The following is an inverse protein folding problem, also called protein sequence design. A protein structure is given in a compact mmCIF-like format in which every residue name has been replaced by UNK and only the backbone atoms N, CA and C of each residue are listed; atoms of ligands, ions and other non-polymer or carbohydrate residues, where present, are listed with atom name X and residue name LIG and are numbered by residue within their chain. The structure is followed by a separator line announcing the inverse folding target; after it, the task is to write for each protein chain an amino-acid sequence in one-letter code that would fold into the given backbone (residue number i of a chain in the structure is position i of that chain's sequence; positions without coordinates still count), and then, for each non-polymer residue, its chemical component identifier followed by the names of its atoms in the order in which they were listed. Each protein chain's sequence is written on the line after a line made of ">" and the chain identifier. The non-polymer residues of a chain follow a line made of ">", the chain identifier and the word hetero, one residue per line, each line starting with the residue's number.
data_IF_312663890478
#
_entry.id   IF_312663890478
#
_cell.length_a   1.000
_cell.length_b   1.000
_cell.length_c   1.000
_cell.angle_alpha   90.00
_cell.angle_beta   90.00
_cell.angle_gamma   90.00
#
_symmetry.space_group_name_H-M   'P 1'
#
loop_
_entity.id
_entity.type
_entity.pdbx_description
1 polymer ?
#
# COMPACT_ATOMS: atom_id res chain seq x y z
N UNK A 1 16.82 34.28 21.66
CA UNK A 1 16.11 33.71 20.49
C UNK A 1 14.58 34.31 20.62
N UNK A 2 13.89 34.05 19.42
CA UNK A 2 12.65 34.51 19.13
C UNK A 2 11.76 32.87 19.43
N UNK A 3 10.77 33.35 20.43
CA UNK A 3 9.81 31.70 20.90
C UNK A 3 8.44 32.40 20.21
N UNK A 4 7.72 31.76 19.91
CA UNK A 4 5.83 31.99 19.69
C UNK A 4 5.22 31.21 20.60
N UNK A 5 4.12 32.04 21.07
CA UNK A 5 3.12 31.56 21.99
C UNK A 5 2.26 30.66 21.48
N UNK A 6 2.34 29.56 22.19
CA UNK A 6 1.22 28.43 21.98
C UNK A 6 -0.24 28.53 21.65
N UNK A 7 -0.80 29.77 22.52
CA UNK A 7 -2.25 30.49 22.79
C UNK A 7 -2.32 31.68 22.50
N UNK A 8 -2.02 32.56 21.89
CA UNK A 8 -1.72 33.72 21.35
C UNK A 8 -0.67 33.86 19.74
N UNK A 9 0.08 32.83 19.65
CA UNK A 9 1.05 32.99 18.40
C UNK A 9 1.52 34.44 18.24
N UNK A 10 1.65 35.27 19.08
CA UNK A 10 2.79 36.22 19.42
C UNK A 10 3.93 36.00 19.15
N UNK A 11 5.21 36.21 18.50
CA UNK A 11 6.70 36.24 18.80
C UNK A 11 7.19 36.91 19.64
N UNK A 12 8.31 36.61 20.70
CA UNK A 12 8.75 37.54 21.43
C UNK A 12 10.44 37.23 21.88
N UNK A 13 11.23 38.15 21.99
CA UNK A 13 12.70 37.58 22.44
C UNK A 13 12.79 37.47 23.69
N UNK A 14 13.57 36.18 23.60
CA UNK A 14 13.87 36.14 25.56
C UNK A 14 15.28 35.66 25.32
N UNK A 15 15.95 35.82 26.23
CA UNK A 15 17.60 35.17 26.51
C UNK A 15 17.45 33.20 26.38
N UNK A 16 18.37 33.43 25.70
CA UNK A 16 18.94 31.87 24.99
C UNK A 16 18.86 30.53 26.54
N UNK A 17 19.26 31.22 27.42
CA UNK A 17 19.13 30.89 29.14
C UNK A 17 17.91 30.07 29.48
N UNK A 18 17.02 30.75 28.58
CA UNK A 18 15.42 30.23 29.38
C UNK A 18 14.59 29.10 28.41
N UNK A 19 15.68 28.55 27.52
CA UNK A 19 15.01 27.16 26.74
C UNK A 19 14.76 26.45 27.93
N UNK A 20 13.51 25.42 27.71
CA UNK A 20 12.73 24.77 28.83
C UNK A 20 12.20 24.68 29.61
N UNK A 21 12.28 25.97 30.22
CA UNK A 21 11.81 27.14 31.87
C UNK A 21 10.33 27.21 31.05
N UNK A 22 9.80 27.13 32.72
CA UNK A 22 8.18 27.14 32.31
C UNK A 22 8.31 29.34 32.00
N UNK A 23 7.42 29.47 31.48
CA UNK A 23 7.43 31.08 31.36
C UNK A 23 6.24 31.53 31.13
N UNK A 24 5.67 32.94 31.63
CA UNK A 24 4.43 33.26 31.10
C UNK A 24 4.54 34.42 29.97
N UNK A 25 3.69 33.98 29.09
CA UNK A 25 3.42 34.85 27.89
C UNK A 25 3.16 36.46 28.37
N UNK A 26 3.95 37.68 28.41
CA UNK A 26 3.81 38.72 28.25
C UNK A 26 2.49 39.39 27.95
N UNK A 27 1.71 38.37 26.94
CA UNK A 27 0.77 38.97 26.36
C UNK A 27 -0.71 38.70 26.54
N UNK A 28 -1.08 36.73 26.74
CA UNK A 28 -1.63 35.97 27.01
C UNK A 28 -1.84 35.29 28.45
N UNK A 29 -0.95 35.91 29.35
CA UNK A 29 -0.86 35.66 30.81
C UNK A 29 -0.36 34.25 30.92
N UNK A 30 -0.36 33.35 30.27
CA UNK A 30 -0.79 32.15 29.54
C UNK A 30 0.71 31.45 30.27
N UNK A 31 0.84 30.15 30.66
CA UNK A 31 2.36 29.69 31.11
C UNK A 31 2.70 28.67 30.33
N UNK A 32 3.83 28.52 29.46
CA UNK A 32 4.14 27.17 28.51
C UNK A 32 5.83 27.06 28.47
N UNK A 33 6.36 26.19 28.59
CA UNK A 33 7.50 25.90 28.08
C UNK A 33 8.29 26.55 27.01
N UNK A 34 9.59 27.48 27.14
CA UNK A 34 9.85 28.26 26.43
C UNK A 34 10.68 26.91 24.98
N UNK A 35 10.07 26.81 24.33
CA UNK A 35 11.28 25.83 23.36
C UNK A 35 11.53 26.59 22.20
N UNK A 36 13.16 26.47 22.00
CA UNK A 36 13.67 26.76 20.69
C UNK A 36 12.95 26.16 18.69
N UNK A 37 12.32 26.82 18.55
CA UNK A 37 11.32 26.22 17.56
C UNK A 37 12.51 25.93 16.33
N UNK A 38 13.67 26.52 16.43
CA UNK A 38 14.74 26.27 15.27
C UNK A 38 15.62 24.91 15.97
N UNK A 39 15.49 24.72 16.81
CA UNK A 39 16.25 23.28 17.56
C UNK A 39 15.50 21.94 17.73
N UNK A 40 15.87 20.76 17.11
CA UNK A 40 15.04 19.80 17.29
C UNK A 40 16.11 18.70 17.89
N UNK A 41 15.32 17.62 18.36
CA UNK A 41 16.41 16.30 19.03
C UNK A 41 16.25 15.91 18.00
N UNK A 42 17.48 15.01 18.05
CA UNK A 42 17.94 13.65 17.13
C UNK A 42 17.40 12.72 17.43
N UNK A 43 16.90 11.89 16.63
CA UNK A 43 16.52 10.52 16.60
C UNK A 43 16.94 9.20 17.03
N UNK A 44 18.51 9.67 16.75
CA UNK A 44 19.51 8.05 17.64
C UNK A 44 19.90 9.21 18.87
N UNK A 45 20.43 10.02 19.18
CA UNK A 45 20.76 10.73 20.22
C UNK A 45 20.67 11.65 21.24
N UNK A 46 19.00 11.83 20.68
CA UNK A 46 18.51 12.99 21.45
C UNK A 46 19.23 14.21 21.95
N UNK A 47 20.51 14.43 20.98
CA UNK A 47 20.74 16.15 21.19
C UNK A 47 20.35 16.80 20.42
N UNK A 48 19.52 18.15 21.21
CA UNK A 48 19.21 19.43 20.29
C UNK A 48 19.98 19.71 19.02
N UNK A 49 19.47 19.60 17.99
CA UNK A 49 20.34 20.04 16.55
C UNK A 49 19.39 21.00 15.73
N UNK A 50 20.17 20.97 15.10
CA UNK A 50 19.45 22.77 14.12
C UNK A 50 18.84 21.86 13.08
N UNK A 51 17.37 22.25 12.37
CA UNK A 51 16.52 21.65 11.94
C UNK A 51 17.42 21.62 10.07
N UNK A 52 18.52 22.70 9.99
CA UNK A 52 19.38 22.59 8.93
C UNK A 52 20.36 21.80 8.88
N UNK A 53 20.97 21.08 9.90
CA UNK A 53 21.69 20.00 9.91
C UNK A 53 21.79 18.84 8.58
N UNK A 54 22.49 18.13 8.24
CA UNK A 54 22.23 17.46 6.94
C UNK A 54 23.17 15.88 7.74
N UNK A 55 23.92 16.52 8.86
CA UNK A 55 24.58 15.07 9.73
C UNK A 55 24.49 15.72 11.36
N UNK A 56 24.02 15.17 11.86
CA UNK A 56 24.13 15.24 13.71
C UNK A 56 25.49 15.61 13.92
N UNK A 57 25.96 16.32 14.22
CA UNK A 57 26.91 16.61 15.06
C UNK A 57 27.80 15.58 16.14
N UNK A 58 26.64 15.22 16.71
CA UNK A 58 26.90 14.18 18.04
C UNK A 58 27.02 13.15 17.76
N UNK A 59 26.17 12.47 17.31
CA UNK A 59 26.19 10.72 17.12
C UNK A 59 26.91 10.55 15.35
N UNK A 60 26.70 11.49 14.32
CA UNK A 60 27.28 10.89 12.78
C UNK A 60 26.15 11.10 11.96
N UNK A 61 24.72 10.72 12.67
CA UNK A 61 23.37 10.12 12.09
C UNK A 61 23.31 11.10 10.98
N UNK A 62 22.85 10.74 9.74
CA UNK A 62 22.83 11.27 9.03
C UNK A 62 21.21 12.06 8.87
N UNK A 63 20.73 13.44 8.95
CA UNK A 63 19.41 13.58 9.01
C UNK A 63 19.11 14.41 7.42
N UNK A 64 18.44 13.54 7.00
CA UNK A 64 17.41 14.08 5.76
C UNK A 64 17.51 15.12 5.75
N UNK A 65 17.94 16.23 5.51
CA UNK A 65 17.41 18.07 4.97
C UNK A 65 16.63 17.41 3.21
N UNK A 66 15.47 17.79 3.62
CA UNK A 66 14.35 17.84 2.24
C UNK A 66 12.37 18.27 2.67
N UNK A 67 12.54 18.97 3.71
CA UNK A 67 10.55 19.76 3.10
C UNK A 67 11.22 20.48 1.81
N UNK A 68 10.39 19.12 0.71
CA UNK A 68 9.98 19.66 -0.36
C UNK A 68 9.47 20.62 -0.24
N UNK A 69 9.82 21.95 -0.30
CA UNK A 69 8.76 22.93 -0.78
C UNK A 69 7.54 22.79 -1.47
N UNK A 70 6.59 23.81 -0.73
CA UNK A 70 5.44 23.29 -0.18
C UNK A 70 4.74 24.17 -1.49
N UNK A 71 4.88 23.43 -3.01
CA UNK A 71 3.61 24.72 -4.13
C UNK A 71 2.55 23.99 -3.74
N UNK A 72 1.38 24.00 -3.53
CA UNK A 72 0.49 24.01 -3.43
C UNK A 72 -0.09 23.08 -4.19
N UNK A 73 -0.30 21.65 -3.51
CA UNK A 73 -1.45 20.85 -4.21
C UNK A 73 -2.36 20.92 -2.78
N UNK A 74 -3.27 21.58 -3.27
CA UNK A 74 -4.55 21.36 -2.59
C UNK A 74 -5.07 20.11 -1.72
N UNK A 75 -4.69 19.75 -0.18
CA UNK A 75 -4.69 18.53 0.01
C UNK A 75 -6.08 18.57 0.40
N UNK A 76 -6.93 18.17 -0.33
CA UNK A 76 -8.69 17.82 -0.43
C UNK A 76 -8.60 16.41 0.53
N UNK A 77 -9.38 16.71 1.27
CA UNK A 77 -9.89 15.77 3.11
C UNK A 77 -10.66 14.70 2.51
N UNK A 78 -10.98 14.31 1.18
CA UNK A 78 -11.71 13.33 0.86
C UNK A 78 -10.89 12.20 0.05
N UNK A 79 -9.15 12.62 0.08
CA UNK A 79 -8.54 11.51 -0.52
C UNK A 79 -7.95 10.37 0.68
N UNK A 80 -8.22 10.09 1.75
CA UNK A 80 -7.87 9.25 2.85
C UNK A 80 -9.12 8.25 3.22
N UNK A 81 -9.65 8.28 2.13
CA UNK A 81 -10.82 7.27 1.95
C UNK A 81 -10.71 6.55 0.24
N UNK A 82 -9.96 7.65 -0.72
CA UNK A 82 -9.98 6.91 -1.64
C UNK A 82 -8.53 5.63 -1.54
N UNK A 83 -9.30 4.60 -1.69
CA UNK A 83 -8.13 3.90 -2.13
C UNK A 83 -8.31 3.42 -3.47
N UNK A 84 -6.84 4.06 -3.62
CA UNK A 84 -7.01 4.44 -5.54
C UNK A 84 -6.90 2.52 -6.20
N UNK A 85 -8.00 2.35 -6.69
CA UNK A 85 -7.97 1.41 -7.67
C UNK A 85 -7.37 1.51 -8.51
N UNK A 86 -5.94 0.77 -8.63
CA UNK A 86 -4.66 0.30 -9.41
C UNK A 86 -5.20 0.07 -11.08
N UNK A 87 -6.11 -1.43 -10.78
CA UNK A 87 -6.43 -1.92 -11.80
C UNK A 87 -7.38 -3.46 -11.54
N UNK A 88 -8.23 -3.68 -12.12
CA UNK A 88 -9.57 -4.70 -12.05
C UNK A 88 -8.77 -5.81 -13.15
N UNK A 89 -8.25 -6.92 -12.42
CA UNK A 89 -7.61 -8.34 -13.25
C UNK A 89 -8.89 -9.08 -13.70
N UNK A 90 -8.98 -9.34 -14.95
CA UNK A 90 -9.97 -10.51 -14.94
C UNK A 90 -9.14 -12.13 -15.27
N UNK A 91 -9.79 -13.04 -14.62
CA UNK A 91 -9.01 -14.17 -15.30
C UNK A 91 -9.11 -14.45 -17.07
N UNK A 92 -8.05 -15.02 -17.25
CA UNK A 92 -7.93 -14.73 -19.21
C UNK A 92 -8.61 -16.38 -19.27
N UNK A 93 -9.25 -15.85 -20.25
CA UNK A 93 -10.07 -17.17 -20.94
C UNK A 93 -8.96 -18.51 -21.41
N UNK A 94 -7.57 -17.98 -21.73
CA UNK A 94 -6.86 -18.90 -22.12
C UNK A 94 -6.30 -19.96 -21.47
N UNK A 95 -6.69 -19.75 -20.08
CA UNK A 95 -6.43 -20.46 -18.75
C UNK A 95 -7.28 -21.64 -18.96
N UNK A 96 -8.58 -21.49 -19.83
CA UNK A 96 -9.74 -22.66 -19.63
C UNK A 96 -9.73 -23.46 -21.47
N UNK A 97 -8.10 -23.18 -21.77
CA UNK A 97 -8.29 -23.19 -23.49
C UNK A 97 -8.37 -25.04 -23.46
N UNK A 98 -7.63 -25.85 -22.88
CA UNK A 98 -7.93 -27.08 -23.20
C UNK A 98 -9.45 -27.51 -22.37
N UNK A 99 -10.39 -26.95 -21.95
CA UNK A 99 -11.02 -27.36 -21.35
C UNK A 99 -12.50 -27.02 -21.94
N UNK A 100 -12.27 -25.71 -23.12
CA UNK A 100 -12.77 -24.86 -23.97
C UNK A 100 -12.94 -25.82 -25.63
N UNK A 101 -11.75 -26.24 -25.64
CA UNK A 101 -11.65 -27.20 -26.80
C UNK A 101 -12.37 -28.58 -26.34
N UNK A 102 -12.09 -29.21 -25.10
CA UNK A 102 -12.76 -30.90 -24.77
C UNK A 102 -14.40 -30.10 -24.98
N UNK A 103 -14.49 -29.12 -24.66
CA UNK A 103 -16.66 -28.97 -24.38
C UNK A 103 -16.92 -28.91 -25.82
N UNK A 104 -15.87 -28.40 -26.94
CA UNK A 104 -16.33 -28.13 -28.34
C UNK A 104 -16.40 -29.75 -29.24
N UNK A 105 -15.60 -30.55 -28.21
CA UNK A 105 -15.38 -31.68 -29.06
C UNK A 105 -16.53 -32.86 -28.70
N UNK A 106 -16.55 -32.24 -27.19
CA UNK A 106 -17.63 -33.29 -26.86
C UNK A 106 -19.44 -32.30 -26.77
N UNK A 107 -19.42 -30.96 -27.47
CA UNK A 107 -20.70 -30.53 -28.31
C UNK A 107 -21.28 -31.27 -28.84
N UNK A 108 -21.23 -32.62 -29.64
CA UNK A 108 -22.73 -32.81 -30.51
C UNK A 108 -23.11 -33.79 -29.13
N UNK A 109 -22.48 -33.99 -27.98
CA UNK A 109 -23.37 -34.52 -26.40
C UNK A 109 -23.47 -33.47 -25.98
N UNK A 110 -24.78 -33.20 -24.97
CA UNK A 110 -25.20 -32.36 -24.30
C UNK A 110 -24.21 -32.03 -23.38
N UNK A 111 -23.78 -32.89 -22.80
CA UNK A 111 -22.50 -32.51 -21.77
C UNK A 111 -21.43 -31.52 -22.54
N UNK A 112 -21.26 -31.06 -23.35
CA UNK A 112 -20.21 -30.12 -24.30
C UNK A 112 -20.92 -29.44 -24.05
N UNK A 113 -21.84 -28.58 -24.13
CA UNK A 113 -22.66 -27.51 -24.27
C UNK A 113 -22.40 -27.31 -22.50
N UNK A 114 -22.81 -27.94 -21.69
CA UNK A 114 -22.97 -27.59 -20.15
C UNK A 114 -21.36 -27.61 -19.50
N UNK A 115 -20.63 -28.13 -19.80
CA UNK A 115 -19.11 -27.61 -19.60
C UNK A 115 -18.63 -26.33 -19.85
N UNK A 116 -19.21 -25.47 -21.39
CA UNK A 116 -19.18 -24.66 -22.43
C UNK A 116 -19.71 -23.20 -20.83
N UNK A 117 -20.75 -23.99 -21.16
CA UNK A 117 -21.09 -22.86 -20.27
C UNK A 117 -21.38 -22.88 -18.81
N UNK A 118 -20.60 -23.57 -17.91
CA UNK A 118 -19.81 -23.57 -16.75
C UNK A 118 -18.96 -22.81 -16.72
N UNK A 119 -17.90 -22.79 -17.81
CA UNK A 119 -16.62 -22.07 -17.54
C UNK A 119 -16.83 -20.50 -18.01
N UNK A 120 -17.66 -20.51 -19.18
CA UNK A 120 -18.40 -18.92 -19.60
C UNK A 120 -18.30 -18.38 -18.08
N UNK A 121 -19.69 -19.08 -17.23
CA UNK A 121 -19.99 -18.52 -15.80
C UNK A 121 -18.49 -18.23 -14.98
N UNK A 122 -17.60 -19.38 -15.13
CA UNK A 122 -16.82 -19.06 -13.87
C UNK A 122 -15.97 -17.69 -14.20
N UNK A 123 -15.58 -17.29 -15.36
CA UNK A 123 -14.43 -16.52 -16.01
C UNK A 123 -15.76 -15.27 -15.62
N UNK A 124 -16.89 -15.02 -16.12
CA UNK A 124 -17.30 -13.75 -15.99
C UNK A 124 -18.02 -13.55 -14.24
N UNK A 125 -17.84 -14.27 -13.62
CA UNK A 125 -18.39 -14.41 -12.32
C UNK A 125 -17.02 -14.63 -11.06
N UNK A 126 -15.95 -14.06 -11.53
CA UNK A 126 -14.53 -13.98 -11.14
C UNK A 126 -13.62 -12.63 -11.29
N UNK A 127 -13.55 -11.98 -10.45
CA UNK A 127 -13.30 -10.54 -10.81
C UNK A 127 -11.77 -10.31 -8.89
N UNK A 128 -10.80 -9.96 -9.80
CA UNK A 128 -9.64 -9.68 -8.86
C UNK A 128 -9.54 -8.02 -8.95
N UNK A 129 -9.43 -7.16 -7.45
CA UNK A 129 -9.24 -6.02 -7.67
C UNK A 129 -7.96 -5.73 -6.87
N UNK A 130 -6.79 -5.40 -7.70
CA UNK A 130 -5.59 -4.82 -6.84
C UNK A 130 -5.51 -3.36 -6.67
N UNK A 131 -5.92 -3.23 -5.32
CA UNK A 131 -5.96 -1.89 -4.59
C UNK A 131 -4.10 -1.46 -4.16
N UNK A 132 -4.10 -0.04 -3.73
CA UNK A 132 -2.60 0.24 -3.16
C UNK A 132 -2.20 -0.42 -2.06
N UNK A 133 -3.81 -0.71 -1.11
CA UNK A 133 -3.70 -1.03 0.37
C UNK A 133 -3.93 -2.53 0.59
N UNK A 134 -4.56 -3.26 -0.53
CA UNK A 134 -4.89 -4.41 -0.09
C UNK A 134 -5.51 -4.89 -1.75
N UNK A 135 -5.26 -6.46 -1.55
CA UNK A 135 -5.89 -7.22 -2.52
C UNK A 135 -7.40 -7.77 -2.62
N UNK A 136 -7.96 -7.18 -3.12
CA UNK A 136 -9.77 -7.43 -3.19
C UNK A 136 -9.74 -9.18 -4.24
N UNK A 137 -10.42 -10.24 -3.74
CA UNK A 137 -10.64 -11.20 -4.98
C UNK A 137 -12.17 -11.57 -4.16
N UNK A 138 -13.04 -11.42 -5.75
CA UNK A 138 -14.30 -11.49 -5.55
C UNK A 138 -14.51 -12.79 -6.12
N UNK A 139 -15.30 -14.39 -5.97
CA UNK A 139 -15.33 -15.31 -6.55
C UNK A 139 -16.80 -15.83 -6.56
N UNK A 140 -17.89 -16.24 -7.08
CA UNK A 140 -19.04 -16.52 -6.93
C UNK A 140 -19.77 -16.34 -7.82
N UNK A 141 -20.50 -17.78 -8.18
CA UNK A 141 -21.75 -17.76 -9.31
C UNK A 141 -23.11 -17.72 -8.66
N UNK A 142 -23.34 -18.40 -7.51
CA UNK A 142 -24.43 -18.00 -6.63
C UNK A 142 -24.22 -17.33 -5.61
N UNK A 143 -23.02 -17.57 -4.96
CA UNK A 143 -22.57 -17.55 -3.37
C UNK A 143 -21.54 -16.36 -3.58
N UNK A 144 -21.48 -14.77 -3.86
CA UNK A 144 -20.50 -14.16 -3.72
C UNK A 144 -19.17 -14.41 -2.06
N UNK A 145 -17.94 -15.06 -2.60
CA UNK A 145 -17.49 -15.06 -1.40
C UNK A 145 -16.19 -13.50 -1.80
N UNK A 146 -15.98 -13.29 -0.72
CA UNK A 146 -14.86 -12.25 -0.87
C UNK A 146 -13.66 -12.08 0.07
N UNK A 147 -12.81 -12.29 -0.44
CA UNK A 147 -11.59 -12.24 0.47
C UNK A 147 -10.73 -11.14 0.42
N UNK A 148 -10.42 -10.50 1.29
CA UNK A 148 -9.28 -9.38 1.23
C UNK A 148 -8.31 -9.24 2.02
N UNK A 149 -7.15 -9.20 1.16
CA UNK A 149 -5.38 -8.94 2.03
C UNK A 149 -5.41 -7.66 2.09
N UNK A 150 -4.49 -7.35 3.35
CA UNK A 150 -3.37 -6.23 3.73
C UNK A 150 -1.99 -6.57 2.91
N UNK A 151 -2.06 -5.95 2.02
CA UNK A 151 -0.32 -6.00 1.36
C UNK A 151 0.65 -5.90 2.53
N UNK A 152 0.49 -5.15 3.37
CA UNK A 152 1.60 -5.46 4.48
C UNK A 152 0.98 -6.54 5.35
N UNK A 153 0.24 -7.43 4.99
CA UNK A 153 0.16 -8.75 6.16
C UNK A 153 0.79 -9.77 5.21
N UNK A 154 1.28 -9.75 3.67
CA UNK A 154 1.62 -10.60 2.82
C UNK A 154 3.16 -10.99 3.22
N UNK A 155 3.18 -12.62 2.96
CA UNK A 155 4.78 -13.11 3.41
C UNK A 155 5.13 -13.44 2.38
N UNK A 156 5.02 -14.07 1.29
CA UNK A 156 5.13 -14.35 0.40
C UNK A 156 4.46 -14.66 -0.99
N UNK A 157 5.13 -14.04 -2.16
CA UNK A 157 4.57 -14.65 -3.08
C UNK A 157 4.84 -15.45 -4.50
N UNK A 158 4.64 -16.49 -4.36
CA UNK A 158 5.00 -17.37 -5.18
C UNK A 158 4.67 -17.31 -6.21
N UNK A 159 4.97 -17.42 -7.40
CA UNK A 159 4.49 -17.38 -9.38
C UNK A 159 4.87 -19.19 -9.78
N UNK A 160 3.60 -19.67 -10.01
CA UNK A 160 3.40 -20.92 -10.36
C UNK A 160 3.45 -20.88 -11.50
N UNK A 161 3.89 -21.56 -12.62
CA UNK A 161 3.70 -21.85 -13.83
C UNK A 161 4.28 -22.91 -14.40
N UNK A 162 2.93 -23.85 -14.79
CA UNK A 162 3.44 -25.26 -15.80
C UNK A 162 4.01 -24.78 -16.99
N UNK A 163 4.79 -25.48 -17.79
CA UNK A 163 5.46 -25.19 -18.86
C UNK A 163 4.45 -24.25 -20.28
N UNK A 164 3.05 -25.10 -20.08
CA UNK A 164 2.25 -25.09 -21.51
C UNK A 164 1.54 -23.74 -20.61
N UNK A 165 1.15 -23.29 -19.69
CA UNK A 165 0.89 -21.53 -18.92
C UNK A 165 2.07 -20.66 -19.61
N UNK A 166 3.15 -21.23 -19.39
CA UNK A 166 4.38 -20.46 -20.14
C UNK A 166 4.53 -19.78 -21.37
N UNK A 167 4.22 -20.90 -22.23
CA UNK A 167 3.85 -20.70 -23.33
C UNK A 167 2.89 -20.03 -23.92
N UNK A 168 1.78 -20.09 -23.27
CA UNK A 168 0.30 -19.03 -23.50
C UNK A 168 0.62 -17.70 -22.75
N UNK A 169 2.11 -17.45 -21.82
CA UNK A 169 1.70 -16.21 -21.39
C UNK A 169 0.42 -15.85 -20.23
N UNK A 170 0.40 -17.08 -19.79
CA UNK A 170 -0.61 -17.15 -18.54
C UNK A 170 -0.12 -17.89 -17.37
N UNK A 171 -0.77 -17.88 -16.02
CA UNK A 171 0.00 -18.28 -14.86
C UNK A 171 -0.40 -17.98 -13.65
N UNK A 172 -0.27 -18.63 -12.47
CA UNK A 172 -1.24 -18.34 -11.18
C UNK A 172 -0.36 -17.80 -10.00
N UNK A 173 -0.70 -17.29 -9.03
CA UNK A 173 0.18 -16.46 -8.22
C UNK A 173 -0.44 -16.87 -6.98
N UNK A 174 0.63 -17.55 -6.27
CA UNK A 174 0.18 -17.87 -4.73
C UNK A 174 0.47 -17.07 -3.74
N UNK A 175 -0.21 -16.32 -2.68
CA UNK A 175 -0.21 -15.19 -2.09
C UNK A 175 -0.29 -15.86 -0.59
N UNK A 176 0.53 -16.16 0.62
CA UNK A 176 0.80 -16.19 1.64
C UNK A 176 0.71 -15.14 2.41
N UNK A 177 -0.74 -15.25 3.57
CA UNK A 177 -0.84 -14.69 4.45
C UNK A 177 -0.29 -14.74 5.76
N UNK A 178 -0.59 -13.80 7.17
CA UNK A 178 -0.10 -14.04 7.74
C UNK A 178 -0.98 -14.48 9.21
N UNK A 179 -2.05 -14.21 8.65
CA UNK A 179 -3.32 -14.11 9.66
C UNK A 179 -3.59 -15.84 9.00
N UNK A 180 -3.65 -16.15 7.78
CA UNK A 180 -3.92 -18.10 8.03
C UNK A 180 -3.00 -18.84 8.12
N UNK A 181 -2.75 -19.38 8.86
CA UNK A 181 -2.12 -20.23 9.40
C UNK A 181 -1.91 -21.53 8.31
N UNK A 182 -1.49 -21.83 6.94
CA UNK A 182 -1.45 -22.58 6.08
C UNK A 182 -2.38 -22.00 4.75
N UNK A 183 -2.95 -21.01 4.81
CA UNK A 183 -4.26 -20.85 3.78
C UNK A 183 -3.45 -20.19 3.03
N UNK A 184 -2.96 -20.53 1.96
CA UNK A 184 -2.65 -19.77 0.41
C UNK A 184 -3.49 -19.36 -0.63
N UNK A 185 -3.33 -18.20 -0.48
CA UNK A 185 -5.03 -17.60 -1.82
C UNK A 185 -3.97 -17.54 -3.20
N UNK A 186 -4.31 -18.32 -3.65
CA UNK A 186 -4.26 -18.69 -5.30
C UNK A 186 -4.80 -17.71 -6.20
N UNK A 187 -4.14 -16.89 -7.06
CA UNK A 187 -4.98 -16.30 -8.07
C UNK A 187 -4.43 -16.72 -9.37
N UNK A 188 -5.96 -17.54 -10.28
CA UNK A 188 -5.47 -18.39 -11.42
C UNK A 188 -5.92 -17.86 -12.48
N UNK A 189 -4.94 -17.76 -13.40
CA UNK A 189 -5.26 -17.11 -14.77
C UNK A 189 -4.88 -15.95 -14.86
N UNK A 190 -3.93 -15.39 -14.36
CA UNK A 190 -3.58 -14.35 -14.54
C UNK A 190 -2.43 -13.97 -15.96
N UNK A 191 -2.91 -12.85 -17.24
CA UNK A 191 -1.99 -12.66 -17.88
C UNK A 191 -0.72 -11.81 -17.65
N UNK A 192 0.34 -12.47 -18.05
CA UNK A 192 1.62 -11.86 -17.45
C UNK A 192 1.98 -11.60 -16.04
N UNK A 193 2.00 -13.11 -15.64
CA UNK A 193 1.83 -12.66 -13.87
C UNK A 193 3.44 -12.02 -13.33
N UNK A 194 3.97 -11.80 -14.58
CA UNK A 194 5.70 -11.37 -14.00
C UNK A 194 5.66 -10.21 -13.48
N UNK A 195 4.99 -9.64 -14.38
CA UNK A 195 4.64 -8.16 -14.32
C UNK A 195 3.81 -7.64 -13.31
N UNK A 196 2.28 -8.62 -12.73
CA UNK A 196 1.93 -8.40 -11.52
C UNK A 196 2.86 -8.59 -10.14
N UNK A 197 3.91 -9.70 -10.33
CA UNK A 197 4.36 -10.20 -9.24
C UNK A 197 5.43 -8.68 -9.13
N UNK A 198 6.01 -8.59 -10.46
CA UNK A 198 6.59 -6.97 -10.12
C UNK A 198 6.27 -5.87 -8.94
N UNK A 199 4.97 -5.58 -9.99
CA UNK A 199 3.85 -4.39 -9.47
C UNK A 199 3.80 -4.26 -7.80
N UNK A 200 3.30 -5.72 -7.48
CA UNK A 200 2.82 -6.00 -6.10
C UNK A 200 4.37 -6.31 -5.07
N UNK A 201 5.61 -6.17 -5.81
CA UNK A 201 7.27 -6.18 -4.79
C UNK A 201 7.41 -4.92 -4.67
N UNK A 202 6.86 -4.09 -5.66
CA UNK A 202 7.01 -2.46 -6.02
C UNK A 202 6.22 -1.71 -4.50
N UNK A 203 5.32 -1.98 -4.50
CA UNK A 203 4.16 -1.40 -3.63
C UNK A 203 4.58 -2.04 -1.95
N UNK A 204 5.29 -3.08 -1.91
CA UNK A 204 5.87 -3.88 -0.51
C UNK A 204 6.59 -2.77 -0.21
N UNK A 205 7.54 -2.09 -0.70
CA UNK A 205 8.88 -1.23 -0.54
C UNK A 205 9.15 -0.07 -0.79
N UNK A 206 7.67 0.90 -1.01
CA UNK A 206 7.00 2.30 -0.66
C UNK A 206 6.71 2.38 0.52
#
# INVERSE_FOLDING_TARGET
>A
MIIECPHCRRQFEVDDQISGQQISCPNCQKEFVAVNSRLFPCPDCCSLISKRAAVCPKCGAPLSTGVKNANSEETNWNDLSAERKIETYHPSPMNYLWSIILGIILLPAVVGLIILLFILIEIKCTSYELTSHRIIIRRGWISKVQNEIWIKDMRAVNLVQSIWQRIIGVGDIAIGTAASAGTEINIVGIANPADVVDQINSLRHS
#
